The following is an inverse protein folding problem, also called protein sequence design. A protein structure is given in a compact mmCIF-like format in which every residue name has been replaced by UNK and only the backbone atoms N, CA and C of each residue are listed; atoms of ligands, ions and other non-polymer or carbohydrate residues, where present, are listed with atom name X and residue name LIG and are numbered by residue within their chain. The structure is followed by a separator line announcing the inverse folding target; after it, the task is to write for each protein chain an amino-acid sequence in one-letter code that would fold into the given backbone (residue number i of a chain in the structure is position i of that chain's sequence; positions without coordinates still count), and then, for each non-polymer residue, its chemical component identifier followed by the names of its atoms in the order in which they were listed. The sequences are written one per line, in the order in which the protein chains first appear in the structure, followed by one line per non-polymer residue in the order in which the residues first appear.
data_IF_537730884785
#
_entry.id   IF_537730884785
#
_cell.length_a   1.000
_cell.length_b   1.000
_cell.length_c   1.000
_cell.angle_alpha   90.00
_cell.angle_beta   90.00
_cell.angle_gamma   90.00
#
_symmetry.space_group_name_H-M   'P 1'
#
loop_
_entity.id
_entity.type
_entity.pdbx_description
1 polymer ?
#
# COMPACT_ATOMS: atom_id res chain seq x y z
N UNK A 1 3.90 5.53 -7.90
CA UNK A 1 3.28 4.32 -7.06
C UNK A 1 2.82 4.54 -5.77
N UNK A 2 3.65 4.58 -4.70
CA UNK A 2 2.98 5.59 -3.38
C UNK A 2 1.81 6.06 -3.64
N UNK A 3 1.74 7.44 -4.56
CA UNK A 3 1.35 8.65 -4.43
C UNK A 3 -0.74 7.54 -4.87
N UNK A 4 -0.44 6.61 -5.59
CA UNK A 4 -1.36 6.03 -6.55
C UNK A 4 -2.74 5.16 -5.23
N UNK A 5 -1.70 4.81 -4.51
CA UNK A 5 -1.81 3.69 -3.05
C UNK A 5 -2.52 4.65 -1.83
N UNK A 6 -2.15 6.15 -2.14
CA UNK A 6 -2.48 7.18 -0.93
C UNK A 6 -3.91 7.26 -1.33
N UNK A 7 -3.90 7.93 -2.40
CA UNK A 7 -5.28 8.32 -2.92
C UNK A 7 -6.25 7.29 -2.71
N UNK A 8 -5.65 6.28 -3.00
CA UNK A 8 -7.02 4.59 -3.10
C UNK A 8 -7.18 4.59 -1.58
N UNK A 9 -6.54 5.11 -0.40
CA UNK A 9 -6.67 4.98 0.56
C UNK A 9 -7.79 5.87 1.42
N UNK A 10 -7.29 6.82 0.72
CA UNK A 10 -8.03 8.60 0.81
C UNK A 10 -9.81 8.44 0.09
N UNK A 11 -9.86 7.11 -0.58
CA UNK A 11 -11.45 6.87 -0.89
C UNK A 11 -12.33 6.35 0.07
N UNK A 12 -11.70 5.54 0.64
CA UNK A 12 -12.31 4.41 2.11
C UNK A 12 -11.82 5.65 2.92
N UNK A 13 -11.71 7.03 3.24
CA UNK A 13 -11.50 7.67 4.38
C UNK A 13 -10.26 7.04 5.02
N UNK A 14 -9.28 7.04 4.59
CA UNK A 14 -7.86 6.43 5.51
C UNK A 14 -6.80 7.58 5.06
N UNK A 15 -6.39 7.94 5.98
CA UNK A 15 -5.28 9.09 6.15
C UNK A 15 -4.18 8.56 6.10
N UNK A 16 -3.21 8.16 4.76
CA UNK A 16 -2.27 7.43 4.54
C UNK A 16 -0.79 8.46 4.39
N UNK A 17 0.04 7.94 3.90
CA UNK A 17 1.12 8.74 3.93
C UNK A 17 2.57 7.69 3.64
N UNK A 18 3.46 8.50 3.12
CA UNK A 18 5.21 8.22 3.44
C UNK A 18 5.80 8.84 4.38
N UNK A 19 6.38 7.30 5.02
CA UNK A 19 7.53 7.41 5.87
C UNK A 19 9.10 7.44 5.46
N UNK A 20 9.42 8.73 5.61
CA UNK A 20 11.02 9.13 5.59
C UNK A 20 12.05 8.05 5.71
N UNK A 21 12.63 7.76 4.94
CA UNK A 21 13.65 6.61 5.39
C UNK A 21 12.72 5.49 5.44
N UNK A 22 11.35 5.34 5.33
CA UNK A 22 10.53 3.77 4.96
C UNK A 22 9.99 3.95 3.51
N UNK A 23 10.52 2.95 2.45
CA UNK A 23 9.43 2.62 1.07
C UNK A 23 8.35 1.77 1.50
N UNK A 24 7.43 2.10 0.69
CA UNK A 24 5.93 1.96 0.99
C UNK A 24 5.19 2.96 1.65
N UNK A 25 3.26 2.72 1.62
CA UNK A 25 2.34 3.34 2.47
C UNK A 25 2.34 2.79 3.59
N UNK A 26 1.97 4.16 4.73
CA UNK A 26 1.72 4.13 6.27
C UNK A 26 0.87 4.59 6.55
N UNK A 27 0.03 4.40 7.62
CA UNK A 27 -1.00 5.21 8.58
C UNK A 27 -0.26 5.57 9.55
N UNK A 28 -0.25 6.80 9.66
CA UNK A 28 0.48 7.25 10.92
C UNK A 28 1.69 7.38 10.79
N UNK A 29 2.76 7.90 9.72
CA UNK A 29 3.71 7.51 9.63
C UNK A 29 4.23 8.65 11.20
N UNK A 30 4.20 9.56 11.11
CA UNK A 30 4.96 10.37 12.46
C UNK A 30 4.82 9.55 14.30
N UNK A 31 4.25 8.53 14.13
CA UNK A 31 3.16 8.16 15.43
C UNK A 31 4.21 6.91 15.74
N UNK A 32 4.00 6.35 17.08
CA UNK A 32 4.58 5.39 17.86
C UNK A 32 3.77 3.90 16.97
N UNK A 33 2.58 4.61 16.82
CA UNK A 33 1.24 3.80 15.85
C UNK A 33 1.36 3.79 14.31
N UNK A 34 2.70 3.79 13.49
CA UNK A 34 2.54 4.03 12.22
C UNK A 34 2.99 2.42 11.93
N UNK A 35 2.01 2.04 11.22
CA UNK A 35 2.00 1.02 10.62
C UNK A 35 1.73 0.82 8.68
N UNK A 36 2.73 0.22 8.05
CA UNK A 36 2.48 -0.17 6.46
C UNK A 36 1.24 -1.02 6.23
N UNK A 37 0.92 -0.48 5.36
CA UNK A 37 -0.72 -0.82 4.33
C UNK A 37 0.17 -1.34 3.25
N UNK A 38 0.91 -0.87 2.94
CA UNK A 38 1.14 -1.40 1.29
C UNK A 38 2.60 -1.45 1.46
N UNK A 39 3.16 -2.59 0.89
CA UNK A 39 5.21 -2.36 0.54
C UNK A 39 5.35 -2.21 -0.75
N UNK A 40 6.25 -1.37 -0.76
CA UNK A 40 6.78 -1.46 -2.29
C UNK A 40 8.31 -1.76 -2.39
N UNK A 41 8.85 -2.35 -3.79
CA UNK A 41 9.73 -2.93 -4.22
C UNK A 41 9.89 -3.21 -5.52
N UNK A 42 10.59 -2.73 -6.44
CA UNK A 42 10.53 -1.88 -7.86
C UNK A 42 12.57 -2.14 -7.94
N UNK A 43 12.26 -3.03 -9.47
CA UNK A 43 13.76 -2.81 -10.04
C UNK A 43 13.86 -1.98 -11.59
N UNK A 44 14.69 -1.73 -11.76
CA UNK A 44 14.60 -1.24 -13.25
C UNK A 44 15.96 -1.81 -13.89
N UNK A 45 15.27 -2.49 -15.36
CA UNK A 45 16.08 -3.20 -15.84
C UNK A 45 16.07 -2.77 -17.04
N UNK A 46 17.13 -2.09 -18.22
CA UNK A 46 17.08 -1.89 -19.76
C UNK A 46 15.69 -1.00 -20.06
N UNK A 47 15.68 -0.02 -18.99
CA UNK A 47 14.49 0.98 -19.17
C UNK A 47 13.01 0.46 -19.25
N UNK A 48 12.98 -0.85 -18.63
CA UNK A 48 11.76 -1.14 -17.98
C UNK A 48 12.06 -1.61 -16.62
N UNK A 49 10.78 -1.47 -15.62
CA UNK A 49 10.25 -1.48 -14.59
C UNK A 49 9.74 -2.96 -13.95
N UNK A 50 9.97 -3.71 -12.99
CA UNK A 50 9.50 -5.09 -12.71
C UNK A 50 9.50 -5.61 -11.04
N UNK A 51 8.80 -6.13 -10.72
CA UNK A 51 7.87 -6.21 -9.57
C UNK A 51 6.79 -4.94 -9.22
N UNK A 52 6.98 -4.32 -8.06
CA UNK A 52 5.77 -3.07 -7.92
C UNK A 52 5.55 -2.57 -6.38
N UNK A 53 4.50 -3.07 -6.36
CA UNK A 53 3.74 -2.99 -4.61
C UNK A 53 3.10 -4.30 -4.22
N UNK A 54 3.04 -4.25 -2.92
CA UNK A 54 1.95 -5.17 -2.54
C UNK A 54 1.13 -4.60 -1.27
N UNK A 55 -0.10 -4.43 -1.86
CA UNK A 55 -1.13 -3.84 -0.70
C UNK A 55 -2.42 -4.30 -0.21
N UNK A 56 -2.00 -4.26 0.90
CA UNK A 56 -2.99 -5.25 1.84
C UNK A 56 -4.61 -4.84 1.81
N UNK A 57 -5.08 -5.54 1.25
CA UNK A 57 -6.78 -5.48 1.44
C UNK A 57 -7.49 -6.15 2.11
N UNK A 58 -7.72 -7.27 2.26
CA UNK A 58 -7.99 -8.33 3.17
C UNK A 58 -7.26 -9.43 3.34
N UNK A 59 -5.77 -9.09 3.58
CA UNK A 59 -4.48 -9.59 4.14
C UNK A 59 -5.08 -10.23 5.62
N UNK A 60 -4.78 -11.12 5.67
CA UNK A 60 -4.83 -12.34 7.11
C UNK A 60 -3.10 -12.06 7.20
N UNK A 61 -3.31 -11.12 8.39
CA UNK A 61 -2.11 -10.50 8.77
C UNK A 61 -1.38 -11.20 10.04
N UNK A 62 -1.47 -12.36 10.34
CA UNK A 62 -0.93 -13.19 10.72
C UNK A 62 0.19 -13.65 10.62
N UNK A 63 0.01 -14.34 9.42
CA UNK A 63 1.60 -14.78 8.62
C UNK A 63 2.71 -13.56 8.34
N UNK A 64 2.46 -12.15 8.65
CA UNK A 64 3.77 -11.16 9.19
C UNK A 64 4.71 -11.79 10.76
N UNK A 65 3.95 -12.33 11.49
CA UNK A 65 4.58 -12.76 12.55
C UNK A 65 5.37 -14.01 12.26
N UNK A 66 5.38 -14.56 10.94
CA UNK A 66 6.36 -15.58 10.86
C UNK A 66 7.73 -15.22 10.14
N UNK A 67 7.55 -13.75 9.60
CA UNK A 67 9.17 -13.43 9.36
C UNK A 67 9.41 -12.13 9.85
N UNK A 68 10.05 -11.67 9.72
CA UNK A 68 10.94 -10.02 10.28
C UNK A 68 10.67 -9.19 8.74
N UNK A 69 9.60 -8.41 8.72
CA UNK A 69 8.98 -8.27 7.12
C UNK A 69 9.84 -6.80 7.38
N UNK A 70 10.27 -6.61 6.10
CA UNK A 70 11.60 -5.20 5.92
C UNK A 70 12.67 -4.88 6.73
N UNK A 71 13.41 -5.85 7.58
CA UNK A 71 14.20 -6.25 8.48
C UNK A 71 13.97 -4.94 9.58
N UNK A 72 12.75 -4.84 10.19
CA UNK A 72 12.45 -3.98 10.76
C UNK A 72 11.83 -4.60 11.92
N UNK A 73 11.86 -4.66 13.24
CA UNK A 73 11.08 -5.41 14.18
C UNK A 73 10.06 -4.42 14.77
N UNK A 74 10.16 -2.98 14.46
CA UNK A 74 9.52 -2.23 15.76
C UNK A 74 8.63 -1.38 15.26
N UNK A 75 7.96 -2.23 13.95
CA UNK A 75 6.69 -1.48 12.85
C UNK A 75 5.89 -2.39 12.74
N UNK A 76 4.92 -2.41 13.06
CA UNK A 76 3.91 -2.99 12.09
C UNK A 76 3.12 -2.58 11.30
N UNK A 77 2.12 -4.18 10.36
CA UNK A 77 1.49 -3.69 9.19
C UNK A 77 -0.31 -4.02 9.34
N UNK A 78 -0.42 -3.16 8.91
CA UNK A 78 -1.97 -3.32 8.52
C UNK A 78 -2.88 -3.13 7.50
N UNK A 79 -3.93 -3.52 6.92
CA UNK A 79 -4.62 -3.82 5.61
C UNK A 79 -6.16 -2.85 5.63
N UNK A 80 -6.36 -2.93 4.74
CA UNK A 80 -7.80 -2.27 4.67
C UNK A 80 -9.25 -2.75 5.46
N UNK A 81 -9.03 -4.38 5.63
CA UNK A 81 -10.11 -5.10 6.20
C UNK A 81 -9.78 -4.27 8.01
N UNK A 82 -8.38 -4.28 8.06
CA UNK A 82 -8.33 -4.23 10.01
C UNK A 82 -8.74 -2.91 9.93
N UNK A 83 -8.33 -1.97 9.29
CA UNK A 83 -8.89 -0.39 8.97
C UNK A 83 -10.30 0.25 9.11
N UNK A 84 -10.76 -0.52 8.53
CA UNK A 84 -12.35 -0.55 8.26
C UNK A 84 -13.24 -1.56 9.06
N UNK A 85 -12.36 -2.90 9.75
CA UNK A 85 -13.20 -3.48 10.88
C UNK A 85 -14.20 -4.19 9.52
N UNK A 86 -13.89 -3.98 8.55
CA UNK A 86 -14.87 -5.26 7.44
C UNK A 86 -14.25 -5.84 6.38
N UNK A 87 -14.25 -6.53 5.37
CA UNK A 87 -13.87 -7.40 4.26
C UNK A 87 -14.22 -5.79 2.98
N UNK A 88 -13.28 -5.91 2.32
CA UNK A 88 -13.51 -4.63 0.64
C UNK A 88 -13.27 -5.40 -0.46
N UNK A 89 -14.18 -5.32 -0.88
CA UNK A 89 -14.46 -5.67 -2.29
C UNK A 89 -13.29 -5.18 -3.11
N UNK A 90 -12.78 -6.46 -3.61
CA UNK A 90 -11.22 -6.35 -4.32
C UNK A 90 -11.44 -6.07 -5.66
N UNK A 91 -12.89 -5.83 -6.42
CA UNK A 91 -12.97 -4.88 -7.97
C UNK A 91 -13.14 -3.69 -7.34
N UNK A 92 -13.91 -3.37 -6.14
CA UNK A 92 -14.00 -1.93 -5.99
C UNK A 92 -12.54 -1.48 -5.51
N UNK A 93 -11.68 -1.53 -4.86
CA UNK A 93 -10.11 -1.35 -4.63
C UNK A 93 -9.21 -1.69 -6.26
N UNK A 94 -9.61 -2.60 -6.88
CA UNK A 94 -9.04 -2.57 -8.24
C UNK A 94 -9.06 -1.49 -9.18
N UNK A 95 -10.57 -0.85 -9.11
CA UNK A 95 -11.44 0.38 -9.82
C UNK A 95 -10.48 1.34 -9.48
N UNK A 96 -10.81 1.55 -8.20
CA UNK A 96 -10.18 2.78 -8.30
C UNK A 96 -8.38 3.06 -8.37
N UNK A 97 -7.99 2.02 -7.99
CA UNK A 97 -6.76 2.14 -7.89
C UNK A 97 -6.16 2.27 -9.27
N UNK A 98 -6.55 1.43 -10.55
CA UNK A 98 -6.33 1.51 -11.38
C UNK A 98 -6.99 2.86 -12.06
N UNK A 99 -8.00 3.71 -11.76
CA UNK A 99 -8.38 5.40 -11.98
C UNK A 99 -6.84 5.92 -11.80
N UNK A 100 -6.34 5.93 -10.38
CA UNK A 100 -5.12 6.77 -10.06
C UNK A 100 -4.15 6.46 -10.29
N UNK A 101 -3.77 5.63 -10.56
CA UNK A 101 -2.60 5.25 -11.66
C UNK A 101 -2.74 5.67 -12.96
N UNK A 102 -3.89 5.42 -13.82
CA UNK A 102 -3.91 6.08 -15.03
C UNK A 102 -4.00 7.73 -15.26
N UNK A 103 -4.35 8.37 -14.32
CA UNK A 103 -4.56 9.99 -14.09
C UNK A 103 -2.87 10.09 -13.62
N UNK A 104 -2.36 9.18 -12.50
CA UNK A 104 -0.93 10.16 -12.34
C UNK A 104 -0.12 9.69 -13.14
N UNK A 105 -0.12 8.13 -14.19
CA UNK A 105 0.88 8.70 -15.10
C UNK A 105 0.35 8.61 -16.35
N UNK A 106 -0.72 9.43 -16.67
CA UNK A 106 -0.95 10.31 -17.61
C UNK A 106 -1.52 9.06 -19.21
N UNK A 107 -1.66 8.07 -18.51
CA UNK A 107 -1.97 6.96 -19.34
C UNK A 107 -3.28 6.55 -19.58
N UNK A 108 -4.00 6.04 -20.82
CA UNK A 108 -5.03 5.17 -21.36
C UNK A 108 -4.94 3.84 -20.98
N UNK A 109 -5.77 3.29 -19.98
CA UNK A 109 -5.80 1.68 -19.35
C UNK A 109 -6.71 1.34 -20.63
N UNK A 110 -6.71 0.23 -21.67
CA UNK A 110 -6.88 -0.25 -22.58
C UNK A 110 -7.50 -1.89 -22.12
#
# INVERSE_FOLDING_TARGET
LEEAIILTCADYGIEAGRYPGFTGVWIEPDKPTARKICAMGVRASRWVTMHGFAFNVNTDLDYFGNIIPCGIDDKDVTSLKRELGKEVDMEDVKGKLKGHIAQLFEMQIV
#
